data_IF_695788750397
#
_entry.id   IF_695788750397
#
_cell.length_a   1.000
_cell.length_b   1.000
_cell.length_c   1.000
_cell.angle_alpha   90.00
_cell.angle_beta   90.00
_cell.angle_gamma   90.00
#
_symmetry.space_group_name_H-M   'P 1'
#
loop_
_entity.id
_entity.type
_entity.pdbx_description
1 polymer ?
#
# COMPACT_ATOMS: atom_id res chain seq x y z
N UNK A 1 1.27 15.68 -9.65
CA UNK A 1 0.59 14.07 -9.78
C UNK A 1 0.67 13.29 -8.86
N UNK A 2 -0.92 13.21 -8.41
CA UNK A 2 -0.65 12.56 -6.91
C UNK A 2 -1.22 10.91 -7.54
N UNK A 3 -0.44 10.38 -7.13
CA UNK A 3 -0.62 8.92 -6.91
C UNK A 3 -1.56 8.44 -6.23
N UNK A 4 -2.11 7.76 -6.40
CA UNK A 4 -3.56 6.81 -5.46
C UNK A 4 -2.80 5.64 -4.60
N UNK A 5 -2.77 6.05 -3.44
CA UNK A 5 -2.71 4.69 -2.43
C UNK A 5 -3.69 4.09 -1.79
N UNK A 6 -3.40 2.72 -1.80
CA UNK A 6 -4.27 1.85 -1.07
C UNK A 6 -3.63 1.22 -0.15
N UNK A 7 -4.14 1.30 0.70
CA UNK A 7 -4.08 0.23 1.91
C UNK A 7 -5.66 -0.65 2.59
N UNK A 8 -5.27 -2.09 2.25
CA UNK A 8 -6.27 -3.14 1.66
C UNK A 8 -5.65 -4.35 2.90
N UNK A 9 -6.90 -4.97 3.13
CA UNK A 9 -7.13 -6.45 3.57
C UNK A 9 -7.22 -7.38 2.26
N UNK A 10 -6.14 -8.62 2.11
CA UNK A 10 -6.84 -9.32 1.01
C UNK A 10 -7.56 -10.64 1.54
N UNK A 11 -7.79 -11.53 0.77
CA UNK A 11 -8.30 -12.72 0.96
C UNK A 11 -7.88 -13.88 2.11
N UNK A 12 -6.59 -13.28 2.46
CA UNK A 12 -6.13 -14.49 2.99
C UNK A 12 -5.82 -12.95 5.07
N UNK A 13 -6.22 -12.53 4.89
CA UNK A 13 -6.74 -11.74 5.99
C UNK A 13 -5.25 -10.74 6.35
N UNK A 14 -4.86 -10.40 5.88
CA UNK A 14 -3.27 -9.90 5.89
C UNK A 14 -3.80 -8.35 5.32
N UNK A 15 -2.78 -7.36 5.82
CA UNK A 15 -3.06 -5.92 5.11
C UNK A 15 -1.78 -5.77 4.19
N UNK A 16 -2.64 -5.30 3.19
CA UNK A 16 -1.44 -4.68 1.96
C UNK A 16 -1.32 -3.58 1.50
N UNK A 17 -0.72 -3.01 0.43
CA UNK A 17 -0.59 -1.19 -0.26
C UNK A 17 -0.48 -1.76 -1.48
N UNK A 18 -0.93 -0.99 -2.15
CA UNK A 18 -0.53 -0.48 -3.11
C UNK A 18 -0.65 0.81 -3.70
N UNK A 19 0.17 0.86 -5.17
CA UNK A 19 0.53 2.67 -5.57
C UNK A 19 -0.37 2.57 -6.54
N UNK A 20 -1.25 3.48 -7.57
CA UNK A 20 -1.07 3.59 -8.76
C UNK A 20 -0.99 4.86 -8.97
N UNK A 21 -0.64 4.75 -10.25
CA UNK A 21 -0.27 6.34 -11.06
C UNK A 21 -1.80 6.81 -11.61
N UNK A 22 -1.25 7.80 -11.82
CA UNK A 22 -2.80 8.93 -12.27
C UNK A 22 -3.31 8.16 -13.76
N UNK A 23 -2.50 7.49 -14.29
CA UNK A 23 -2.95 6.90 -15.49
C UNK A 23 -3.78 5.67 -15.19
N UNK A 24 -3.51 4.88 -13.99
CA UNK A 24 -4.23 3.88 -13.81
C UNK A 24 -3.09 2.61 -13.80
N UNK A 25 -1.86 3.33 -13.91
CA UNK A 25 -0.77 1.81 -13.96
C UNK A 25 -0.70 1.67 -12.43
N UNK A 26 -0.37 0.46 -12.03
CA UNK A 26 -0.21 -0.01 -10.66
C UNK A 26 1.49 -0.16 -10.57
N UNK A 27 2.36 0.74 -10.15
CA UNK A 27 3.78 1.11 -10.22
C UNK A 27 4.20 1.04 -8.71
N UNK A 28 3.83 0.36 -7.81
CA UNK A 28 4.17 0.19 -6.75
C UNK A 28 3.29 -0.95 -5.89
N UNK A 29 3.74 -1.93 -4.91
CA UNK A 29 2.65 -2.83 -4.19
C UNK A 29 3.77 -3.25 -3.00
N UNK A 30 3.17 -3.78 -2.53
CA UNK A 30 3.88 -4.79 -0.48
C UNK A 30 4.13 -6.25 -1.36
N UNK A 31 4.90 -6.49 -1.11
CA UNK A 31 5.79 -7.94 -1.78
C UNK A 31 5.25 -8.85 -0.80
N UNK A 32 4.63 -7.89 0.52
CA UNK A 32 4.30 -9.19 1.56
C UNK A 32 2.90 -9.04 1.93
N UNK A 33 2.20 -9.72 2.78
CA UNK A 33 1.01 -9.05 3.54
C UNK A 33 1.38 -9.28 5.35
N UNK A 34 0.75 -8.03 5.66
CA UNK A 34 1.20 -7.75 7.01
C UNK A 34 -0.36 -7.83 7.75
N UNK A 35 0.54 -8.49 9.27
CA UNK A 35 -1.06 -9.34 10.19
C UNK A 35 -1.75 -7.95 10.99
N UNK A 36 -0.35 -7.25 10.76
CA UNK A 36 -1.33 -5.12 11.87
C UNK A 36 -0.78 -4.47 10.42
N UNK A 37 -1.98 -3.77 10.98
CA UNK A 37 -2.63 -2.23 9.51
C UNK A 37 -1.31 -1.63 9.86
N UNK A 38 -0.63 -1.33 10.88
CA UNK A 38 0.54 -0.19 11.01
C UNK A 38 1.79 -0.52 10.59
N UNK A 39 2.20 -1.77 10.49
CA UNK A 39 2.77 -2.55 9.71
C UNK A 39 3.27 -2.20 8.52
N UNK A 40 2.12 -2.49 7.92
CA UNK A 40 1.92 -1.87 6.09
C UNK A 40 1.83 -0.61 5.90
N UNK A 41 1.20 -0.02 7.11
CA UNK A 41 1.52 1.66 6.77
C UNK A 41 2.41 2.02 6.85
N UNK A 42 3.40 1.60 7.79
CA UNK A 42 4.59 2.07 8.01
C UNK A 42 6.14 1.72 6.70
N UNK A 43 5.20 0.26 6.30
CA UNK A 43 5.96 0.06 4.92
C UNK A 43 5.93 0.83 3.91
N UNK A 44 4.57 1.01 3.49
CA UNK A 44 4.09 2.10 2.79
C UNK A 44 4.98 3.54 2.59
N UNK A 45 4.59 3.92 4.24
CA UNK A 45 5.61 5.28 4.35
C UNK A 45 7.38 5.24 4.11
N UNK A 46 7.42 4.12 3.87
CA UNK A 46 8.77 4.28 3.73
C UNK A 46 9.16 3.88 2.24
N UNK A 47 8.27 3.87 1.50
CA UNK A 47 8.10 3.42 0.00
C UNK A 47 7.21 5.16 -0.62
N UNK A 48 7.44 6.42 0.48
CA UNK A 48 6.36 7.35 -0.33
C UNK A 48 5.59 7.70 0.31
N UNK A 49 4.32 6.70 0.86
CA UNK A 49 3.64 7.29 1.60
C UNK A 49 3.18 8.24 2.54
N UNK A 50 2.35 8.89 2.32
CA UNK A 50 2.06 10.25 3.27
C UNK A 50 0.88 10.26 4.14
N UNK A 51 0.31 9.63 3.81
CA UNK A 51 -1.10 8.54 4.65
C UNK A 51 -0.76 8.61 5.99
N UNK A 52 -1.78 8.52 7.03
CA UNK A 52 -1.68 8.01 7.99
C UNK A 52 -2.40 6.36 8.57
#
# INVERSE_FOLDING_TARGET
MDDKWEVYKDNAGEWRWRRTASNGRIVGASSQGYVNRVDCVANAQRNGYEGT
#
